data_IF_980201031745
#
_entry.id   IF_980201031745
#
_cell.length_a   1.000
_cell.length_b   1.000
_cell.length_c   1.000
_cell.angle_alpha   90.00
_cell.angle_beta   90.00
_cell.angle_gamma   90.00
#
_symmetry.space_group_name_H-M   'P 1'
#
loop_
_entity.id
_entity.type
_entity.pdbx_description
1 polymer ?
#
# COMPACT_ATOMS: atom_id res chain seq x y z
N UNK A 1 -8.59 11.66 1.23
CA UNK A 1 -8.17 10.39 0.76
C UNK A 1 -6.40 11.30 0.55
N UNK A 2 -5.46 10.10 0.40
CA UNK A 2 -4.19 10.20 0.53
C UNK A 2 -3.11 10.02 -0.95
N UNK A 3 -2.44 10.15 -0.78
CA UNK A 3 -1.30 9.17 -1.62
C UNK A 3 -0.68 8.20 -0.47
N UNK A 4 -0.22 7.04 -0.99
CA UNK A 4 0.29 5.71 -0.79
C UNK A 4 1.02 6.62 0.60
N UNK A 5 1.95 7.16 0.25
CA UNK A 5 3.34 7.77 1.54
C UNK A 5 2.17 8.13 3.05
N UNK A 6 1.36 9.03 2.21
CA UNK A 6 0.15 9.40 3.34
C UNK A 6 -0.35 8.65 4.52
N UNK A 7 -0.72 6.79 3.83
CA UNK A 7 -1.58 5.85 4.34
C UNK A 7 -1.35 5.68 6.16
N UNK A 8 -2.51 5.76 6.80
CA UNK A 8 -3.00 5.89 8.08
C UNK A 8 -2.68 7.17 8.63
N UNK A 9 -2.50 8.44 7.85
CA UNK A 9 -2.82 9.55 8.67
C UNK A 9 -3.91 9.53 8.93
N UNK A 10 -4.93 9.32 8.59
CA UNK A 10 -6.00 9.58 8.61
C UNK A 10 -7.07 7.89 9.08
N UNK A 11 -7.56 7.90 10.05
CA UNK A 11 -8.45 6.48 10.29
C UNK A 11 -9.08 5.84 8.69
N UNK A 12 -9.06 5.09 8.28
CA UNK A 12 -9.57 4.57 6.88
C UNK A 12 -11.19 4.07 7.67
N UNK A 13 -11.42 3.52 8.42
CA UNK A 13 -12.77 3.97 8.73
C UNK A 13 -14.21 5.13 8.82
N UNK A 14 -13.42 5.82 8.71
CA UNK A 14 -14.11 7.47 8.76
C UNK A 14 -14.79 7.42 7.84
N UNK A 15 -16.11 8.03 7.63
CA UNK A 15 -16.69 7.90 6.78
C UNK A 15 -16.03 8.78 5.34
N UNK A 16 -15.40 9.67 5.90
CA UNK A 16 -15.25 10.77 4.68
C UNK A 16 -14.11 10.24 3.99
N UNK A 17 -13.38 9.13 4.24
CA UNK A 17 -12.07 8.54 3.88
C UNK A 17 -13.12 7.82 2.19
N UNK A 18 -11.92 8.30 1.24
CA UNK A 18 -12.56 8.00 0.00
C UNK A 18 -11.68 6.69 -0.95
N UNK A 19 -9.84 6.83 0.05
CA UNK A 19 -9.26 5.36 -0.47
C UNK A 19 -7.95 6.35 -0.37
N UNK A 20 -6.86 5.45 -1.48
CA UNK A 20 -5.59 5.87 -1.38
C UNK A 20 -5.82 6.31 -3.12
N UNK A 21 -5.08 7.99 -3.48
CA UNK A 21 -4.98 7.78 -4.44
C UNK A 21 -4.06 7.84 -5.81
N UNK A 22 -3.55 8.06 -6.62
CA UNK A 22 -2.27 7.74 -7.51
C UNK A 22 -2.01 6.43 -7.47
N UNK A 23 -2.52 5.21 -7.83
CA UNK A 23 -2.78 3.84 -7.98
C UNK A 23 -3.10 3.46 -9.35
N UNK A 24 -3.52 4.04 -9.84
CA UNK A 24 -4.44 3.69 -11.76
C UNK A 24 -4.70 5.18 -12.10
N UNK A 25 -4.58 5.83 -13.22
CA UNK A 25 -5.84 6.50 -13.50
C UNK A 25 -6.84 6.13 -14.01
N UNK A 26 -7.73 6.70 -13.64
CA UNK A 26 -9.19 6.84 -13.56
C UNK A 26 -10.45 5.46 -12.70
N UNK A 27 -9.47 5.68 -11.26
CA UNK A 27 -10.32 4.94 -10.24
C UNK A 27 -11.38 5.25 -9.79
N UNK A 28 -12.30 4.97 -8.52
CA UNK A 28 -12.87 5.61 -7.72
C UNK A 28 -12.60 6.69 -7.26
N UNK A 29 -11.21 6.97 -6.37
CA UNK A 29 -11.00 8.35 -6.14
C UNK A 29 -10.53 9.16 -7.22
N UNK A 30 -10.18 8.51 -8.08
CA UNK A 30 -10.22 9.96 -9.29
C UNK A 30 -11.41 10.84 -9.73
N UNK A 31 -12.92 9.70 -9.57
CA UNK A 31 -14.17 10.24 -9.83
C UNK A 31 -14.40 10.85 -9.02
N UNK A 32 -14.20 10.60 -7.71
CA UNK A 32 -14.07 11.83 -6.40
C UNK A 32 -13.78 13.13 -6.43
N UNK A 33 -12.36 12.84 -7.08
CA UNK A 33 -11.43 14.08 -7.36
C UNK A 33 -12.04 14.78 -8.29
N UNK A 34 -12.12 14.67 -9.77
CA UNK A 34 -13.15 15.57 -10.44
C UNK A 34 -14.37 16.00 -10.17
N UNK A 35 -15.23 15.73 -9.16
CA UNK A 35 -15.83 16.22 -8.84
C UNK A 35 -16.29 17.39 -7.83
N UNK A 36 -14.65 17.47 -7.18
CA UNK A 36 -14.92 18.12 -5.95
C UNK A 36 -14.30 19.81 -6.79
N UNK A 37 -14.74 20.87 -5.73
CA UNK A 37 -14.22 22.53 -6.33
C UNK A 37 -13.51 22.74 -5.77
N UNK A 38 -12.99 22.08 -4.62
CA UNK A 38 -11.30 22.90 -3.68
C UNK A 38 -11.25 21.29 -3.56
N UNK A 39 -9.55 21.35 -3.57
CA UNK A 39 -8.48 20.52 -3.33
C UNK A 39 -7.50 20.92 -2.06
N UNK A 40 -7.66 20.30 -0.86
CA UNK A 40 -6.47 20.43 0.07
C UNK A 40 -5.45 19.78 0.06
N UNK A 41 -4.35 19.93 -0.32
CA UNK A 41 -3.14 19.10 -0.44
C UNK A 41 -2.25 19.25 0.81
N UNK A 42 -1.78 18.32 1.50
CA UNK A 42 -1.05 18.15 3.25
C UNK A 42 0.18 17.03 2.43
N UNK A 43 1.29 18.26 2.93
CA UNK A 43 2.18 17.50 2.81
C UNK A 43 2.79 16.68 1.16
N UNK A 44 2.28 16.70 0.32
CA UNK A 44 2.73 16.76 -0.67
C UNK A 44 3.59 16.80 -1.18
N UNK A 45 4.28 15.85 -1.62
CA UNK A 45 5.90 16.28 -2.35
C UNK A 45 5.58 15.81 -3.99
N UNK A 46 6.43 16.58 -4.49
CA UNK A 46 6.94 16.24 -5.95
C UNK A 46 7.42 15.22 -6.78
N UNK A 47 8.04 14.08 -5.63
CA UNK A 47 8.69 13.20 -6.32
C UNK A 47 7.86 11.98 -7.09
N UNK A 48 6.21 11.93 -6.50
CA UNK A 48 5.42 11.32 -7.61
C UNK A 48 4.00 12.17 -7.96
N UNK A 49 3.84 11.56 -8.99
CA UNK A 49 2.97 12.62 -9.71
C UNK A 49 1.68 13.40 -8.94
N UNK A 50 0.90 14.37 -9.00
CA UNK A 50 -0.07 14.34 -8.27
C UNK A 50 -0.85 13.38 -8.94
N UNK A 51 -2.16 13.18 -7.84
CA UNK A 51 -3.44 12.48 -8.28
C UNK A 51 -4.02 12.71 -9.47
N UNK A 52 -4.35 13.92 -9.16
CA UNK A 52 -4.91 14.64 -10.88
C UNK A 52 -3.97 15.69 -10.74
N UNK A 53 -4.44 16.12 -12.48
CA UNK A 53 -3.77 16.97 -13.33
C UNK A 53 -4.97 18.28 -13.17
N UNK A 54 -4.28 19.71 -12.51
CA UNK A 54 -4.76 20.60 -12.78
C UNK A 54 -4.73 21.13 -14.30
N UNK A 55 -5.92 22.28 -14.27
CA UNK A 55 -6.86 22.41 -15.28
C UNK A 55 -6.95 24.26 -14.77
N UNK A 56 -6.74 24.84 -15.65
CA UNK A 56 -7.53 26.66 -15.66
C UNK A 56 -8.46 26.80 -15.36
N UNK A 57 -9.76 25.68 -15.60
CA UNK A 57 -11.21 25.96 -15.42
C UNK A 57 -10.97 24.58 -14.30
N UNK A 58 -10.17 24.05 -13.83
CA UNK A 58 -10.66 23.07 -12.97
C UNK A 58 -10.82 23.59 -11.33
N UNK A 59 -10.82 22.61 -10.59
CA UNK A 59 -11.11 23.07 -9.14
C UNK A 59 -10.09 23.68 -8.33
N UNK A 60 -10.21 24.66 -7.34
CA UNK A 60 -9.31 25.16 -7.15
C UNK A 60 -8.32 24.64 -5.97
N UNK A 61 -6.96 24.74 -6.03
CA UNK A 61 -5.69 23.91 -5.26
C UNK A 61 -5.51 24.63 -4.15
N UNK A 62 -5.36 24.44 -2.53
CA UNK A 62 -4.87 24.79 -1.82
C UNK A 62 -3.65 23.73 -1.37
N UNK A 63 -2.35 24.44 -1.77
CA UNK A 63 -0.96 23.41 -1.32
C UNK A 63 -0.56 23.69 0.46
N UNK A 64 -0.90 22.88 1.53
CA UNK A 64 -0.51 23.26 2.90
C UNK A 64 1.05 22.20 2.96
N UNK A 65 2.19 22.90 3.10
CA UNK A 65 3.37 22.12 3.25
C UNK A 65 4.54 23.02 3.82
N UNK A 66 5.82 21.83 4.30
CA UNK A 66 6.97 23.07 4.87
C UNK A 66 7.45 23.62 3.41
N UNK A 67 7.69 23.46 2.55
CA UNK A 67 8.03 23.92 1.52
C UNK A 67 6.98 24.25 -0.04
N UNK A 68 7.57 25.22 -0.45
CA UNK A 68 6.68 25.91 -1.80
C UNK A 68 6.42 24.60 -2.74
N UNK A 69 5.29 24.69 -3.17
CA UNK A 69 5.35 23.77 -4.36
C UNK A 69 5.92 23.85 -5.87
N UNK A 70 6.82 22.96 -6.36
CA UNK A 70 7.51 23.25 -7.54
C UNK A 70 6.60 23.62 -8.64
N UNK A 71 6.49 24.28 -9.17
CA UNK A 71 5.53 24.69 -10.23
C UNK A 71 5.30 24.06 -11.76
N UNK A 72 4.50 23.13 -12.42
CA UNK A 72 4.69 22.39 -12.83
C UNK A 72 3.54 22.83 -13.90
N UNK A 73 3.63 22.59 -15.09
CA UNK A 73 2.04 22.71 -16.13
C UNK A 73 0.77 21.80 -15.57
N UNK A 74 1.02 20.95 -14.92
CA UNK A 74 0.08 20.14 -14.40
C UNK A 74 -0.27 20.32 -12.91
N UNK A 75 0.85 20.90 -12.37
CA UNK A 75 0.71 21.31 -10.49
C UNK A 75 0.84 22.85 -10.73
N UNK A 76 -0.34 23.62 -10.28
CA UNK A 76 0.12 24.82 -10.18
C UNK A 76 -1.03 25.84 -9.11
N UNK A 77 -0.92 25.12 -7.51
CA UNK A 77 -1.84 25.79 -6.78
C UNK A 77 -2.01 27.46 -6.75
N UNK A 78 -2.81 27.69 -6.72
CA UNK A 78 -3.63 28.96 -6.51
C UNK A 78 -3.60 29.35 -5.05
N UNK A 79 -3.10 28.57 -4.06
CA UNK A 79 -2.95 29.26 -2.53
C UNK A 79 -2.00 28.49 -1.88
N UNK A 80 -0.75 28.98 -1.35
CA UNK A 80 -0.12 28.26 -0.59
C UNK A 80 0.30 28.57 0.53
N UNK A 81 0.24 27.80 1.54
CA UNK A 81 0.55 27.95 2.98
C UNK A 81 1.97 27.04 3.60
N UNK A 82 2.84 27.66 2.95
CA UNK A 82 4.66 27.68 3.40
C UNK A 82 4.43 27.36 4.88
N UNK A 83 4.95 26.26 5.40
CA UNK A 83 5.56 26.44 6.83
C UNK A 83 5.40 25.43 8.00
N UNK A 84 5.18 25.35 8.86
CA UNK A 84 4.66 23.82 9.75
C UNK A 84 3.24 23.70 9.97
N UNK A 85 3.48 22.35 9.16
CA UNK A 85 1.76 21.82 8.97
C UNK A 85 0.83 21.36 9.94
N UNK A 86 1.27 21.62 11.16
CA UNK A 86 0.76 20.68 12.28
C UNK A 86 -0.26 21.96 12.55
N UNK A 87 1.00 23.04 12.92
CA UNK A 87 -0.07 24.57 12.94
C UNK A 87 -0.50 24.79 12.04
N UNK A 88 -0.20 24.84 11.04
CA UNK A 88 -1.15 25.45 9.67
C UNK A 88 -2.36 24.24 9.85
N UNK A 89 -2.68 23.21 10.11
CA UNK A 89 -3.87 22.45 10.30
C UNK A 89 -4.48 23.04 11.65
N UNK A 90 -4.06 22.89 12.53
CA UNK A 90 -4.68 23.78 13.74
C UNK A 90 -5.11 25.12 13.85
N UNK A 91 -4.48 26.13 13.33
CA UNK A 91 -5.23 27.42 12.83
C UNK A 91 -6.25 27.15 12.47
N UNK A 92 -6.01 25.91 10.71
CA UNK A 92 -7.72 25.87 10.25
C UNK A 92 -8.81 25.53 10.74
N UNK A 93 -8.54 24.76 12.08
CA UNK A 93 -9.36 23.98 12.67
C UNK A 93 -9.78 25.16 13.57
N UNK A 94 -9.07 25.49 14.26
CA UNK A 94 -9.83 26.96 15.16
C UNK A 94 -10.21 28.04 14.41
N UNK A 95 -10.54 28.51 13.67
CA UNK A 95 -11.13 29.65 12.76
C UNK A 95 -12.24 28.85 11.53
N UNK A 96 -12.38 27.77 11.15
CA UNK A 96 -13.41 27.53 10.65
C UNK A 96 -14.63 27.02 11.47
N UNK A 97 -15.72 27.37 11.36
CA UNK A 97 -17.26 26.89 11.94
C UNK A 97 -17.47 25.62 11.17
N UNK A 98 -18.23 24.33 12.00
CA UNK A 98 -18.77 23.64 11.47
C UNK A 98 -19.63 23.88 10.03
N UNK A 99 -19.80 22.69 8.85
CA UNK A 99 -20.76 23.56 7.97
C UNK A 99 -21.18 22.32 7.62
N UNK A 100 -22.28 22.39 7.43
CA UNK A 100 -23.65 21.93 7.03
C UNK A 100 -24.30 22.08 5.52
N UNK A 101 -23.62 22.49 4.66
CA UNK A 101 -24.33 23.24 3.73
C UNK A 101 -23.35 21.98 2.53
N UNK A 102 -22.54 21.56 2.66
CA UNK A 102 -21.72 20.40 1.57
C UNK A 102 -22.51 18.97 1.37
N UNK A 103 -22.63 19.24 0.19
CA UNK A 103 -22.96 17.76 -0.19
C UNK A 103 -22.14 16.91 -0.67
N UNK A 104 -21.78 15.56 -0.05
CA UNK A 104 -20.79 14.75 -0.14
C UNK A 104 -21.39 13.13 -1.09
N UNK A 105 -22.41 13.55 -1.36
CA UNK A 105 -23.83 12.51 -2.23
C UNK A 105 -22.89 11.90 -3.39
N UNK A 106 -22.31 12.13 -3.91
CA UNK A 106 -21.93 11.83 -5.18
C UNK A 106 -19.92 10.96 -5.02
N UNK A 107 -19.42 11.62 -4.02
CA UNK A 107 -18.30 11.35 -3.33
C UNK A 107 -18.54 9.94 -2.31
N UNK A 108 -19.43 9.85 -1.53
CA UNK A 108 -20.04 8.80 -0.63
C UNK A 108 -20.73 8.03 -2.15
N UNK A 109 -20.98 7.88 -2.80
CA UNK A 109 -21.27 7.05 -4.18
C UNK A 109 -20.09 6.04 -4.82
N UNK A 110 -19.12 7.38 -4.97
CA UNK A 110 -17.81 6.48 -5.11
C UNK A 110 -16.82 5.79 -4.12
N UNK A 111 -16.87 5.88 -3.08
CA UNK A 111 -16.63 5.49 -1.54
C UNK A 111 -17.61 3.95 -1.76
N UNK A 112 -18.64 3.85 -1.69
CA UNK A 112 -19.87 2.78 -1.75
C UNK A 112 -19.39 1.67 -2.94
N UNK A 113 -19.33 2.29 -4.11
CA UNK A 113 -19.01 1.62 -5.11
C UNK A 113 -17.46 0.78 -4.98
N UNK A 114 -16.65 1.14 -4.46
CA UNK A 114 -15.14 1.06 -3.95
C UNK A 114 -15.07 0.27 -3.18
N UNK A 115 -15.86 0.51 -2.00
CA UNK A 115 -16.34 -0.96 -0.82
C UNK A 115 -17.00 -2.41 -1.19
N UNK A 116 -17.90 -2.27 -2.13
CA UNK A 116 -18.45 -3.29 -2.76
C UNK A 116 -17.79 -4.20 -3.85
N UNK A 117 -17.11 -3.44 -4.80
CA UNK A 117 -15.92 -3.84 -5.45
C UNK A 117 -14.95 -4.65 -4.64
N UNK A 118 -14.66 -3.92 -3.69
CA UNK A 118 -13.78 -4.74 -3.09
C UNK A 118 -13.56 -5.52 -2.52
N UNK A 119 -15.46 -5.80 -1.60
CA UNK A 119 -15.78 -7.18 -1.04
C UNK A 119 -15.81 -8.30 -2.28
N UNK A 120 -16.81 -8.25 -3.49
CA UNK A 120 -16.44 -9.25 -3.99
C UNK A 120 -14.88 -9.83 -4.58
N UNK A 121 -14.29 -9.09 -5.04
CA UNK A 121 -12.86 -9.26 -5.93
C UNK A 121 -11.86 -10.14 -3.98
N UNK A 122 -12.55 -9.74 -2.92
CA UNK A 122 -11.58 -10.46 -1.67
C UNK A 122 -12.35 -11.70 -1.54
N UNK A 123 -12.85 -12.35 -2.10
CA UNK A 123 -13.78 -13.64 -1.70
C UNK A 123 -13.10 -14.91 -2.67
N UNK A 124 -12.22 -14.06 -3.32
CA UNK A 124 -11.24 -15.37 -4.45
C UNK A 124 -10.69 -16.05 -3.48
N UNK A 125 -10.89 -17.11 -2.81
CA UNK A 125 -10.09 -18.02 -1.97
C UNK A 125 -8.92 -18.77 -2.93
N UNK A 126 -9.26 -18.40 -4.36
CA UNK A 126 -7.95 -19.76 -5.14
C UNK A 126 -6.48 -19.77 -4.57
N UNK A 127 -5.70 -20.86 -5.01
CA UNK A 127 -4.53 -20.91 -4.65
C UNK A 127 -3.99 -21.11 -6.53
N UNK A 128 -2.77 -20.53 -6.89
CA UNK A 128 -1.78 -19.70 -5.75
C UNK A 128 -2.81 -18.38 -5.28
N UNK A 129 -2.37 -17.75 -3.91
CA UNK A 129 -3.55 -16.94 -3.43
C UNK A 129 -3.30 -15.46 -4.36
N UNK A 130 -4.75 -15.26 -4.56
CA UNK A 130 -5.02 -14.11 -5.17
C UNK A 130 -4.74 -12.82 -3.98
N UNK A 131 -3.96 -11.69 -4.88
CA UNK A 131 -3.75 -10.52 -3.36
C UNK A 131 -4.81 -10.07 -2.82
N UNK A 132 -6.17 -9.39 -3.46
CA UNK A 132 -6.84 -8.81 -2.53
C UNK A 132 -7.34 -10.07 -1.42
N UNK A 133 -7.85 -11.11 -1.99
CA UNK A 133 -8.39 -12.26 -0.56
C UNK A 133 -6.90 -12.28 0.38
N UNK A 134 -5.55 -12.48 0.26
CA UNK A 134 -4.44 -12.79 0.65
C UNK A 134 -4.13 -10.81 1.61
N UNK A 135 -4.18 -9.81 1.20
CA UNK A 135 -5.00 -8.19 1.98
C UNK A 135 -5.89 -8.87 2.91
N UNK A 136 -6.38 -9.31 2.64
CA UNK A 136 -7.69 -9.26 3.58
C UNK A 136 -7.76 -10.14 4.85
N UNK A 137 -7.32 -11.27 4.34
CA UNK A 137 -6.66 -12.40 5.43
C UNK A 137 -5.56 -12.11 6.53
N UNK A 138 -4.73 -11.22 5.76
CA UNK A 138 -3.59 -10.56 6.95
C UNK A 138 -4.06 -9.33 7.59
N UNK A 139 -5.07 -8.45 7.21
CA UNK A 139 -5.73 -7.70 7.92
C UNK A 139 -6.46 -8.27 9.04
N UNK A 140 -7.14 -9.64 8.66
CA UNK A 140 -7.84 -9.82 9.74
C UNK A 140 -7.27 -10.63 10.55
N UNK A 141 -6.06 -10.91 10.58
CA UNK A 141 -4.78 -11.79 11.21
C UNK A 141 -4.32 -10.66 12.17
N UNK A 142 -3.89 -9.40 11.91
CA UNK A 142 -3.02 -8.95 12.91
C UNK A 142 -3.75 -8.07 13.66
N UNK A 143 -3.06 -7.60 14.99
CA UNK A 143 -3.63 -6.12 15.76
C UNK A 143 -3.74 -4.93 15.16
N UNK A 144 -4.36 -4.13 15.26
CA UNK A 144 -5.25 -2.90 14.56
C UNK A 144 -3.65 -1.94 14.24
N UNK A 145 -2.90 -2.05 15.73
CA UNK A 145 -1.63 -1.44 15.92
C UNK A 145 -0.33 -2.34 14.93
N UNK A 146 -0.82 -3.45 14.34
CA UNK A 146 0.54 -4.07 14.21
C UNK A 146 0.91 -3.67 12.54
N UNK A 147 2.51 -3.46 12.27
CA UNK A 147 2.88 -2.58 11.45
C UNK A 147 3.48 -3.69 10.33
N UNK A 148 3.10 -2.99 9.13
CA UNK A 148 3.54 -3.47 8.02
C UNK A 148 4.38 -2.82 7.28
N UNK A 149 5.44 -3.40 6.88
CA UNK A 149 6.54 -2.29 5.89
C UNK A 149 6.41 -3.10 4.52
N UNK A 150 5.96 -2.36 2.99
CA UNK A 150 6.14 -3.04 2.17
C UNK A 150 7.41 -2.82 1.44
N UNK A 151 8.14 -3.61 0.30
CA UNK A 151 9.01 -3.94 -0.36
C UNK A 151 8.45 -3.20 -1.52
N UNK A 152 9.12 -2.98 -2.81
CA UNK A 152 8.71 -2.68 -3.88
C UNK A 152 8.44 -3.95 -4.65
N UNK A 153 7.51 -3.58 -5.43
CA UNK A 153 7.11 -4.76 -5.96
C UNK A 153 4.99 -4.91 -6.66
N UNK A 154 4.38 -5.17 -7.47
CA UNK A 154 3.01 -5.29 -7.58
C UNK A 154 2.19 -5.17 -6.98
N UNK A 155 2.49 -6.52 -5.55
CA UNK A 155 1.38 -6.65 -4.91
C UNK A 155 1.46 -5.01 -3.94
N UNK A 156 2.49 -4.27 -3.81
CA UNK A 156 2.08 -2.78 -3.23
C UNK A 156 1.02 -1.61 -3.64
N UNK A 157 0.60 -2.52 -4.66
CA UNK A 157 -1.02 -1.76 -4.99
C UNK A 157 -2.20 -2.02 -4.65
N UNK A 158 -1.80 -3.66 -4.67
CA UNK A 158 -2.98 -4.06 -3.94
C UNK A 158 -3.41 -3.73 -2.09
N UNK A 159 -2.20 -3.52 -1.65
CA UNK A 159 -1.82 -3.32 0.28
C UNK A 159 -2.39 -2.14 0.03
N UNK A 160 -2.10 -0.62 -0.68
CA UNK A 160 -2.40 0.58 -0.75
C UNK A 160 -3.51 0.41 -0.96
N UNK A 161 -4.41 -0.61 -1.45
CA UNK A 161 -6.15 0.02 -1.76
C UNK A 161 -6.59 -0.78 -0.98
N UNK A 162 -6.08 -2.24 -0.79
CA UNK A 162 -6.74 -2.91 0.26
C UNK A 162 -6.89 -3.14 1.87
N UNK A 163 -5.75 -2.58 2.24
CA UNK A 163 -5.06 -2.80 3.55
C UNK A 163 -6.07 -2.02 4.03
N UNK A 164 -6.74 -1.74 5.15
CA UNK A 164 -6.92 -0.56 6.01
C UNK A 164 -6.08 -0.03 7.00
N UNK A 165 -5.47 0.97 7.08
CA UNK A 165 -4.93 1.15 7.90
C UNK A 165 -5.68 2.24 8.99
N UNK A 166 -5.58 1.88 10.59
CA UNK A 166 -6.24 1.70 11.34
C UNK A 166 -5.31 2.91 12.46
N UNK A 167 -4.55 3.45 12.42
CA UNK A 167 -3.46 3.78 13.00
C UNK A 167 -2.42 4.17 12.32
N UNK A 168 -2.03 5.80 12.51
CA UNK A 168 -0.90 6.48 11.88
C UNK A 168 0.28 5.22 12.24
N UNK A 169 1.39 5.15 10.91
CA UNK A 169 3.01 4.28 10.84
C UNK A 169 2.59 2.64 11.29
N UNK A 170 1.23 2.39 10.54
CA UNK A 170 1.29 0.97 10.57
C UNK A 170 1.49 -0.01 9.45
N UNK A 171 1.88 1.11 8.42
CA UNK A 171 1.73 0.88 6.91
C UNK A 171 2.76 1.97 6.45
N UNK A 172 4.25 0.76 6.35
CA UNK A 172 5.24 1.85 5.86
C UNK A 172 5.43 1.07 4.59
N UNK A 173 6.36 2.55 3.78
CA UNK A 173 6.54 1.90 2.19
C UNK A 173 7.41 2.78 1.61
N UNK A 174 8.62 3.18 1.35
CA UNK A 174 9.47 3.46 0.46
C UNK A 174 8.86 3.75 -1.07
N UNK A 175 8.40 4.89 -1.27
CA UNK A 175 8.21 5.50 -2.56
C UNK A 175 9.21 6.12 -3.35
N UNK A 176 10.24 6.82 -2.71
CA UNK A 176 10.97 7.89 -3.33
C UNK A 176 11.83 7.27 -4.58
N UNK A 177 12.62 6.36 -4.13
CA UNK A 177 13.53 6.08 -4.99
C UNK A 177 12.85 4.35 -5.84
N UNK A 178 11.83 3.77 -4.56
CA UNK A 178 10.93 2.22 -5.14
C UNK A 178 11.61 1.52 -5.14
N UNK A 179 13.14 1.68 -3.80
CA UNK A 179 14.17 0.22 -4.03
C UNK A 179 13.53 -0.92 -3.77
N UNK A 180 13.68 -1.79 -4.17
CA UNK A 180 13.63 -3.45 -4.04
C UNK A 180 14.52 -3.64 -3.13
N UNK A 181 14.00 -4.34 -2.21
CA UNK A 181 15.07 -5.28 -0.56
C UNK A 181 14.94 -4.00 0.12
N UNK A 182 13.85 -2.92 0.34
CA UNK A 182 13.94 -2.23 1.45
C UNK A 182 13.09 -2.88 2.35
N UNK A 183 12.06 -3.61 1.93
CA UNK A 183 10.88 -4.58 3.14
C UNK A 183 11.65 -4.49 4.47
N UNK A 184 12.27 -6.07 4.10
CA UNK A 184 13.10 -6.44 5.41
C UNK A 184 13.73 -5.75 6.64
N UNK A 185 14.97 -4.58 5.87
CA UNK A 185 15.41 -3.31 6.79
C UNK A 185 14.43 -2.91 7.36
N UNK A 186 13.45 -2.00 6.74
CA UNK A 186 12.24 -1.65 7.13
C UNK A 186 11.57 -2.04 8.48
N UNK A 187 11.72 -3.29 8.44
CA UNK A 187 10.62 -3.85 9.31
C UNK A 187 11.56 -4.35 10.86
N UNK A 188 13.30 -4.73 10.33
CA UNK A 188 14.40 -4.36 11.58
C UNK A 188 14.07 -3.13 12.41
N UNK A 189 13.76 -2.14 11.47
CA UNK A 189 13.80 -0.76 12.08
C UNK A 189 12.54 -0.25 12.63
N UNK A 190 11.73 -0.65 12.45
CA UNK A 190 10.20 -0.61 12.71
C UNK A 190 10.07 -1.51 14.08
N UNK A 191 10.47 -2.83 14.48
CA UNK A 191 10.73 -3.45 15.13
C UNK A 191 11.72 -3.14 16.59
N UNK A 192 13.01 -2.65 16.21
CA UNK A 192 13.45 -2.10 17.04
C UNK A 192 13.41 -0.67 17.81
N UNK A 193 11.92 0.23 16.89
CA UNK A 193 11.60 0.80 17.59
C UNK A 193 10.09 0.71 18.10
N UNK A 194 9.64 -0.66 17.94
CA UNK A 194 8.50 -1.24 18.34
C UNK A 194 8.38 -2.45 19.24
N UNK A 195 9.22 -2.69 19.91
CA UNK A 195 9.81 -4.18 20.34
C UNK A 195 8.52 -4.95 20.59
N UNK A 196 7.37 -3.99 21.35
CA UNK A 196 5.80 -4.87 21.79
C UNK A 196 5.10 -5.16 20.64
N UNK A 197 5.15 -4.68 19.64
CA UNK A 197 4.40 -4.01 18.12
C UNK A 197 4.56 -5.84 17.21
N UNK A 198 3.32 -6.62 16.65
CA UNK A 198 3.66 -7.35 15.84
C UNK A 198 4.09 -6.29 14.24
N UNK A 199 5.03 -6.85 13.95
CA UNK A 199 6.26 -6.36 12.79
C UNK A 199 6.21 -7.31 11.45
N UNK A 200 5.66 -6.99 10.15
CA UNK A 200 5.63 -8.39 9.31
C UNK A 200 5.91 -7.21 8.13
N UNK A 201 7.15 -7.87 7.26
CA UNK A 201 7.94 -7.23 6.35
C UNK A 201 7.06 -8.14 5.41
N UNK A 202 6.77 -7.37 4.43
CA UNK A 202 5.36 -7.82 3.01
C UNK A 202 6.67 -7.98 1.92
N UNK A 203 7.44 -8.91 1.36
CA UNK A 203 8.44 -8.16 0.14
C UNK A 203 7.94 -9.54 -0.70
N UNK A 204 8.07 -9.19 -2.50
CA UNK A 204 8.13 -10.39 -3.58
C UNK A 204 9.58 -11.30 -2.58
N UNK A 205 9.17 -12.13 -4.06
CA UNK A 205 10.81 -12.70 -3.78
C UNK A 205 11.96 -12.42 -4.17
N UNK A 206 11.60 -11.71 -5.54
CA UNK A 206 13.25 -10.83 -6.18
C UNK A 206 13.34 -9.78 -4.88
N UNK A 207 12.75 -8.87 -4.55
CA UNK A 207 12.85 -7.78 -3.71
C UNK A 207 13.58 -8.59 -2.18
N UNK A 208 12.99 -9.77 -1.73
CA UNK A 208 13.23 -10.68 -0.46
C UNK A 208 14.99 -10.63 -0.71
N UNK A 209 15.31 -11.20 -1.90
CA UNK A 209 16.28 -11.76 -2.26
C UNK A 209 17.90 -10.83 -2.74
N UNK A 210 17.57 -9.39 -2.56
CA UNK A 210 18.34 -8.22 -2.73
C UNK A 210 18.66 -8.08 -1.11
N UNK A 211 18.02 -8.33 -0.39
CA UNK A 211 18.98 -8.09 1.26
C UNK A 211 18.45 -8.92 2.10
N UNK A 212 18.60 -10.15 1.72
CA UNK A 212 17.94 -11.48 2.50
C UNK A 212 19.22 -12.11 3.44
N UNK A 213 20.44 -11.54 3.08
CA UNK A 213 21.45 -11.48 4.19
C UNK A 213 21.24 -10.92 6.05
N UNK A 214 20.00 -10.23 5.53
CA UNK A 214 19.82 -9.80 6.99
C UNK A 214 18.94 -10.04 7.95
N UNK A 215 18.31 -11.71 7.31
CA UNK A 215 17.74 -12.59 8.09
C UNK A 215 18.83 -13.05 9.45
N UNK A 216 20.18 -13.00 8.87
CA UNK A 216 21.58 -13.15 10.04
C UNK A 216 21.37 -11.88 10.68
N UNK A 217 21.45 -10.79 10.78
CA UNK A 217 21.33 -9.52 11.94
C UNK A 217 20.28 -9.74 12.31
N UNK A 218 19.07 -9.80 11.99
CA UNK A 218 17.36 -9.89 12.91
C UNK A 218 17.67 -11.09 13.62
N UNK A 219 18.16 -12.28 13.13
CA UNK A 219 18.49 -13.70 14.17
C UNK A 219 19.13 -13.62 15.17
N UNK A 220 20.27 -12.71 15.40
CA UNK A 220 21.37 -12.27 15.70
C UNK A 220 21.34 -11.02 17.31
N UNK A 221 20.09 -10.34 16.56
CA UNK A 221 19.98 -9.53 17.41
C UNK A 221 18.60 -9.73 17.95
N UNK A 222 18.16 -10.64 17.82
CA UNK A 222 16.77 -11.71 18.51
C UNK A 222 15.38 -10.84 18.08
N UNK A 223 15.26 -10.19 16.94
CA UNK A 223 14.01 -9.33 16.74
C UNK A 223 12.53 -10.44 16.31
N UNK A 224 11.79 -10.18 17.02
CA UNK A 224 10.41 -11.08 16.65
C UNK A 224 9.74 -10.20 15.80
N UNK A 225 10.03 -10.59 14.32
CA UNK A 225 9.66 -10.52 13.05
C UNK A 225 9.46 -11.24 12.38
N UNK A 226 8.19 -10.95 11.69
CA UNK A 226 7.75 -12.40 10.42
C UNK A 226 7.63 -11.71 9.28
N UNK A 227 8.85 -12.43 8.54
CA UNK A 227 8.84 -12.11 6.65
C UNK A 227 7.68 -12.21 5.87
N UNK A 228 7.14 -12.43 5.02
CA UNK A 228 6.30 -12.66 4.22
C UNK A 228 6.55 -12.46 2.69
N UNK A 229 7.26 -13.77 2.23
CA UNK A 229 7.69 -13.51 0.50
C UNK A 229 5.96 -13.90 -0.02
N UNK A 230 5.83 -12.98 -1.74
CA UNK A 230 4.92 -12.98 -2.23
C UNK A 230 5.49 -13.45 -3.50
N UNK A 231 5.90 -15.06 -3.45
CA UNK A 231 6.34 -15.82 -4.53
C UNK A 231 5.33 -16.17 -5.65
N UNK A 232 5.84 -14.91 -6.88
CA UNK A 232 5.22 -15.20 -7.74
C UNK A 232 6.64 -15.78 -9.07
N UNK A 233 7.56 -16.36 -8.53
CA UNK A 233 8.84 -16.74 -8.96
C UNK A 233 9.21 -15.96 -10.39
N UNK A 234 9.23 -14.27 -9.79
CA UNK A 234 9.60 -12.76 -11.63
C UNK A 234 9.59 -11.73 -10.83
N UNK A 235 9.58 -10.76 -11.21
CA UNK A 235 9.82 -9.67 -11.41
C UNK A 235 8.10 -8.86 -12.09
N UNK A 236 7.22 -9.14 -11.32
CA UNK A 236 5.93 -9.33 -11.05
C UNK A 236 5.84 -8.02 -11.98
N UNK A 237 5.81 -6.73 -11.03
CA UNK A 237 6.24 -5.08 -11.60
C UNK A 237 6.53 -4.95 -12.80
N UNK A 238 7.79 -5.21 -13.25
CA UNK A 238 8.27 -5.23 -14.48
C UNK A 238 7.73 -5.77 -15.69
N UNK A 239 7.58 -6.74 -15.21
CA UNK A 239 6.19 -8.20 -16.39
C UNK A 239 4.95 -7.04 -16.81
N UNK A 240 4.58 -6.78 -15.46
CA UNK A 240 3.09 -6.36 -15.70
C UNK A 240 3.36 -4.82 -17.13
N UNK A 241 4.38 -3.80 -16.73
CA UNK A 241 4.93 -3.44 -17.47
C UNK A 241 4.79 -3.22 -18.98
N UNK A 242 5.87 -4.52 -19.30
CA UNK A 242 5.79 -4.95 -19.83
C UNK A 242 5.24 -5.71 -20.89
N UNK A 243 4.00 -6.16 -20.60
CA UNK A 243 2.70 -6.50 -20.96
C UNK A 243 1.79 -5.73 -21.60
N UNK A 244 1.48 -4.25 -20.41
CA UNK A 244 0.92 -3.43 -20.94
C UNK A 244 1.53 -2.44 -22.22
N UNK A 245 2.91 -2.16 -22.43
CA UNK A 245 3.44 -1.80 -23.72
C UNK A 245 3.57 -2.87 -24.98
N UNK A 246 3.00 -3.89 -24.58
CA UNK A 246 2.83 -5.07 -25.70
C UNK A 246 4.15 -5.46 -25.88
N UNK A 247 5.18 -5.92 -25.20
CA UNK A 247 6.34 -6.57 -25.09
C UNK A 247 6.34 -7.89 -24.82
N UNK A 248 6.98 -8.96 -25.09
CA UNK A 248 7.21 -10.20 -25.11
C UNK A 248 7.68 -10.37 -23.19
N UNK A 249 7.24 -11.06 -22.31
CA UNK A 249 7.79 -11.23 -21.51
C UNK A 249 9.40 -12.02 -21.57
N UNK A 250 10.41 -11.00 -21.32
CA UNK A 250 11.90 -11.65 -21.40
C UNK A 250 12.82 -11.29 -19.86
N UNK A 251 13.47 -12.41 -19.85
CA UNK A 251 14.18 -11.90 -18.91
C UNK A 251 13.60 -11.86 -17.50
N UNK A 252 12.27 -11.92 -16.86
CA UNK A 252 11.85 -11.51 -15.86
C UNK A 252 11.57 -12.62 -14.83
N UNK A 253 11.60 -13.58 -15.26
CA UNK A 253 11.26 -15.08 -14.86
C UNK A 253 12.80 -15.83 -14.24
N UNK A 254 12.40 -15.83 -13.24
CA UNK A 254 13.69 -17.06 -12.37
C UNK A 254 13.73 -17.97 -11.14
N UNK A 255 15.00 -18.93 -10.94
CA UNK A 255 14.41 -19.54 -10.10
C UNK A 255 14.55 -19.48 -8.58
N UNK A 256 13.71 -19.43 -7.49
CA UNK A 256 13.95 -19.43 -6.15
C UNK A 256 14.81 -20.18 -5.82
N UNK A 257 15.62 -19.56 -4.36
CA UNK A 257 15.82 -21.38 -3.42
C UNK A 257 14.66 -21.57 -2.40
N UNK A 258 15.11 -22.97 -1.95
CA UNK A 258 13.45 -23.17 -0.86
C UNK A 258 14.11 -22.43 0.27
N UNK A 259 13.21 -21.12 0.27
CA UNK A 259 12.80 -20.19 0.95
C UNK A 259 12.76 -20.99 2.76
N UNK A 260 11.72 -22.06 3.25
CA UNK A 260 12.00 -22.74 4.09
C UNK A 260 13.55 -23.05 4.83
N UNK A 261 14.03 -23.80 3.77
CA UNK A 261 15.57 -23.96 4.46
C UNK A 261 16.60 -22.65 4.25
N UNK A 262 16.27 -21.75 3.73
CA UNK A 262 16.94 -20.63 3.54
C UNK A 262 16.63 -20.56 4.81
N UNK A 263 15.59 -20.04 5.15
CA UNK A 263 15.27 -18.89 6.54
C UNK A 263 15.76 -20.48 7.73
N UNK A 264 16.03 -21.49 7.64
CA UNK A 264 16.51 -22.33 8.89
C UNK A 264 18.41 -22.48 8.68
N UNK A 265 18.70 -22.15 7.17
CA UNK A 265 19.85 -22.00 7.42
C UNK A 265 20.64 -20.72 8.29
N UNK A 266 20.02 -19.76 8.26
CA UNK A 266 20.17 -18.61 9.10
C UNK A 266 19.76 -18.58 10.84
N UNK A 267 18.47 -20.08 11.16
CA UNK A 267 18.25 -19.97 12.44
C UNK A 267 16.34 -19.24 12.60
N UNK A 268 16.32 -18.59 11.44
CA UNK A 268 14.97 -18.26 11.59
C UNK A 268 13.88 -19.49 10.84
N UNK A 269 12.78 -19.54 11.86
CA UNK A 269 11.64 -20.47 11.43
C UNK A 269 11.19 -20.19 9.82
N UNK A 270 11.15 -21.35 9.17
CA UNK A 270 10.35 -21.12 7.90
C UNK A 270 9.67 -21.69 7.50
N UNK A 271 8.46 -21.29 6.97
CA UNK A 271 6.86 -22.10 6.73
C UNK A 271 7.21 -21.80 5.12
N UNK A 272 5.95 -22.58 4.55
CA UNK A 272 5.32 -22.79 3.48
C UNK A 272 3.63 -22.48 3.00
N UNK A 273 3.25 -21.70 2.94
CA UNK A 273 1.85 -22.36 2.54
C UNK A 273 1.24 -22.83 1.50
N UNK A 274 0.52 -23.88 1.38
CA UNK A 274 0.11 -24.91 0.46
C UNK A 274 -1.56 -24.95 0.19
N UNK A 275 -1.85 -24.10 0.84
CA UNK A 275 -3.43 -23.37 0.46
C UNK A 275 -3.82 -22.16 0.85
N UNK A 276 -5.01 -21.37 0.50
CA UNK A 276 -5.37 -19.85 1.13
C UNK A 276 -5.73 -20.54 2.03
N UNK A 277 -6.64 -21.20 3.06
CA UNK A 277 -7.24 -21.76 3.80
C UNK A 277 -5.80 -21.51 4.98
N UNK A 278 -4.49 -21.85 4.71
CA UNK A 278 -3.64 -22.17 5.98
C UNK A 278 -2.73 -20.88 5.84
N UNK A 279 -3.22 -19.94 5.66
CA UNK A 279 -2.33 -18.39 5.06
C UNK A 279 -2.68 -17.93 6.62
N UNK A 280 -3.88 -17.77 7.36
CA UNK A 280 -4.08 -16.92 8.44
C UNK A 280 -3.63 -17.74 9.25
N UNK A 281 -3.50 -19.39 9.52
CA UNK A 281 -3.08 -20.20 10.52
C UNK A 281 -1.79 -19.64 11.12
N UNK A 282 -1.26 -19.93 9.91
CA UNK A 282 0.08 -19.75 10.02
C UNK A 282 0.87 -18.40 10.23
N UNK A 283 0.23 -17.18 9.78
CA UNK A 283 0.20 -16.10 10.48
C UNK A 283 0.07 -16.05 11.82
N UNK A 284 -1.22 -16.99 12.51
CA UNK A 284 -1.54 -16.43 13.84
C UNK A 284 -0.78 -17.17 14.64
N UNK A 285 0.22 -18.48 13.81
CA UNK A 285 1.35 -19.57 14.65
C UNK A 285 2.71 -18.25 14.57
N UNK A 286 2.63 -17.75 13.83
CA UNK A 286 4.10 -16.98 13.86
C UNK A 286 4.18 -15.71 14.78
N UNK A 287 2.85 -15.11 14.74
CA UNK A 287 2.47 -14.30 16.24
C UNK A 287 3.16 -14.65 17.29
N UNK A 288 2.22 -16.09 17.30
CA UNK A 288 2.26 -16.63 18.92
C UNK A 288 3.80 -16.99 19.56
N UNK A 289 4.57 -17.45 18.70
CA UNK A 289 6.50 -17.90 18.46
C UNK A 289 7.30 -16.46 18.66
N UNK A 290 8.49 -16.63 19.61
CA UNK A 290 9.04 -15.73 19.26
C UNK A 290 10.20 -16.12 18.49
N UNK A 291 11.00 -15.39 17.33
CA UNK A 291 12.01 -15.25 16.72
C UNK A 291 11.88 -14.79 15.79
N UNK A 292 12.38 -14.79 14.72
CA UNK A 292 12.35 -14.82 13.32
C UNK A 292 11.77 -16.00 12.39
N UNK A 293 10.74 -14.94 11.55
CA UNK A 293 9.94 -16.41 11.09
C UNK A 293 9.66 -16.01 9.31
N UNK A 294 9.97 -16.67 8.73
CA UNK A 294 10.00 -16.66 6.46
C UNK A 294 8.69 -17.41 6.26
N UNK A 295 8.07 -16.69 5.78
CA UNK A 295 6.55 -17.41 5.23
C UNK A 295 7.02 -16.82 3.62
N UNK A 296 7.00 -18.20 2.95
CA UNK A 296 7.07 -18.61 1.58
C UNK A 296 5.01 -18.93 1.12
N UNK A 297 5.05 -18.07 0.22
CA UNK A 297 3.38 -17.57 0.34
C UNK A 297 3.35 -17.38 -1.43
N UNK A 298 3.38 -18.69 -1.91
CA UNK A 298 2.96 -18.71 -3.83
C UNK A 298 1.89 -17.59 -3.96
N UNK A 299 1.77 -16.89 -4.90
CA UNK A 299 0.83 -15.59 -5.43
C UNK A 299 0.40 -15.72 -6.49
N UNK A 300 -1.01 -15.12 -6.98
CA UNK A 300 -1.34 -15.44 -8.49
C UNK A 300 -1.44 -14.05 -8.79
N UNK A 301 -1.13 -13.51 -10.30
CA UNK A 301 -1.19 -11.94 -10.48
C UNK A 301 -1.67 -12.27 -11.59
N UNK A 302 -1.79 -13.01 -11.93
CA UNK A 302 -2.67 -13.29 -13.72
C UNK A 302 -3.71 -11.93 -14.27
N UNK A 303 -4.57 -11.92 -12.89
CA UNK A 303 -5.78 -10.87 -13.13
C UNK A 303 -5.47 -9.35 -13.12
N UNK A 304 -4.24 -9.25 -12.50
CA UNK A 304 -3.62 -7.75 -12.28
C UNK A 304 -4.15 -6.38 -13.46
N UNK A 305 -3.52 -7.18 -14.91
CA UNK A 305 -3.97 -6.16 -15.71
C UNK A 305 -5.58 -5.78 -15.69
N UNK A 306 -6.42 -6.54 -16.29
CA UNK A 306 -7.93 -6.79 -16.00
C UNK A 306 -8.44 -6.29 -15.19
N UNK A 307 -8.00 -6.05 -13.98
CA UNK A 307 -8.53 -5.87 -12.75
C UNK A 307 -7.91 -4.31 -12.53
N UNK A 308 -6.98 -3.93 -12.53
CA UNK A 308 -6.44 -2.80 -12.40
C UNK A 308 -6.22 -1.65 -13.46
N UNK A 309 -6.36 -2.38 -14.47
CA UNK A 309 -6.43 -1.37 -15.77
C UNK A 309 -7.92 -1.35 -16.71
N UNK A 310 -8.57 -2.31 -16.63
CA UNK A 310 -9.71 -2.32 -17.13
C UNK A 310 -11.27 -2.07 -16.08
N UNK A 311 -11.12 -3.19 -15.42
CA UNK A 311 -12.53 -3.15 -14.87
C UNK A 311 -12.82 -2.25 -13.82
N UNK A 312 -11.73 -1.66 -13.17
CA UNK A 312 -11.89 -0.76 -12.22
C UNK A 312 -12.41 0.69 -12.59
N UNK A 313 -11.64 1.05 -13.96
CA UNK A 313 -11.83 1.91 -14.44
C UNK A 313 -13.28 1.90 -15.57
N UNK A 314 -13.52 1.20 -15.61
CA UNK A 314 -14.96 0.58 -16.64
C UNK A 314 -16.21 0.73 -15.47
N UNK A 315 -16.17 0.94 -14.30
CA UNK A 315 -17.11 0.55 -13.04
C UNK A 315 -16.92 2.07 -12.61
N UNK A 316 -15.65 3.04 -12.09
CA UNK A 316 -15.62 3.97 -12.01
C UNK A 316 -16.27 4.99 -12.96
N UNK A 317 -16.18 4.52 -14.13
CA UNK A 317 -17.12 5.92 -15.56
C UNK A 317 -18.17 5.46 -15.16
N UNK A 318 -18.69 4.65 -14.41
CA UNK A 318 -20.37 4.93 -14.30
C UNK A 318 -20.91 5.53 -12.88
N UNK A 319 -20.39 6.42 -12.44
CA UNK A 319 -20.26 7.02 -11.47
C UNK A 319 -20.17 9.07 -12.38
#
# INVERSE_FOLDING_TARGET
>A
MYKRQGKGVVDERHLCFLGCAALSSGDFVHAAIEKSDLIITVGHDDIEKPPFFMKSDGPKVIHINHTSAEIDPVYFPQVQIVGDISNAIWQLKENLQVQDHWDFKDMLAARFAHLEYSKEIRSDDRFPIFPPYLVRQLRNALPNDGIITLDNGVYKIWFARGYPALFPNTVLLDNALASMGAGLPSAMAAKMLNPDKVVISICGDGGFMMNSQELETAVRMGLNLIVLILNDSGYGMVRWKQENQGFDDFGLSFGNPDFVKYAESYGAKGYRVNSSQEFKEIIEKCMAVEGVHVIDCPVDYSENDKILNHRIKEMSSKL
#
